data_IF_297913473076
#
_entry.id   IF_297913473076
#
_cell.length_a   1.000
_cell.length_b   1.000
_cell.length_c   1.000
_cell.angle_alpha   90.00
_cell.angle_beta   90.00
_cell.angle_gamma   90.00
#
_symmetry.space_group_name_H-M   'P 1'
#
loop_
_entity.id
_entity.type
_entity.pdbx_description
1 polymer ?
#
# COMPACT_ATOMS: atom_id res chain seq x y z
N UNK A 1 -18.32 -5.48 18.11
CA UNK A 1 -19.64 -5.27 17.87
C UNK A 1 -19.27 -3.62 17.71
N UNK A 2 -20.20 -3.25 16.75
CA UNK A 2 -20.48 -1.74 16.34
C UNK A 2 -21.71 -0.79 16.65
N UNK A 3 -22.12 -1.20 18.00
CA UNK A 3 -23.42 -0.84 18.09
C UNK A 3 -23.45 0.61 18.91
N UNK A 4 -22.36 1.33 19.49
CA UNK A 4 -22.22 2.69 19.74
C UNK A 4 -22.34 3.35 18.21
N UNK A 5 -21.68 3.02 16.95
CA UNK A 5 -21.87 3.80 15.88
C UNK A 5 -23.29 4.17 15.64
N UNK A 6 -24.55 2.92 15.82
CA UNK A 6 -25.64 3.00 15.64
C UNK A 6 -26.19 4.07 16.51
N UNK A 7 -25.90 3.69 17.72
CA UNK A 7 -26.61 4.59 18.54
C UNK A 7 -26.88 6.36 18.65
N UNK A 8 -25.12 6.24 17.84
CA UNK A 8 -25.53 7.84 17.62
C UNK A 8 -25.45 8.45 16.47
N UNK A 9 -26.05 8.36 15.90
CA UNK A 9 -25.97 8.42 14.45
C UNK A 9 -25.74 10.02 13.77
N UNK A 10 -25.70 11.08 14.80
CA UNK A 10 -25.84 11.87 14.37
C UNK A 10 -24.20 12.50 14.42
N UNK A 11 -23.40 11.62 14.91
CA UNK A 11 -21.92 12.03 14.50
C UNK A 11 -21.62 10.99 13.69
N UNK A 12 -22.35 10.82 12.50
CA UNK A 12 -22.01 9.65 11.52
C UNK A 12 -21.05 9.77 10.64
N UNK A 13 -20.57 11.17 9.95
CA UNK A 13 -19.21 10.99 9.22
C UNK A 13 -17.63 10.78 9.91
N UNK A 14 -17.91 11.62 11.06
CA UNK A 14 -16.45 11.15 12.37
C UNK A 14 -16.82 9.47 12.43
N UNK A 15 -17.42 9.41 13.14
CA UNK A 15 -17.31 8.34 13.51
C UNK A 15 -17.35 6.75 12.69
N UNK A 16 -17.87 6.89 11.02
CA UNK A 16 -17.58 6.25 9.91
C UNK A 16 -16.19 6.23 9.87
N UNK A 17 -15.57 7.81 9.95
CA UNK A 17 -13.99 7.59 9.46
C UNK A 17 -12.99 6.81 10.54
N UNK A 18 -13.32 6.87 11.66
CA UNK A 18 -12.79 6.07 12.86
C UNK A 18 -13.24 4.96 12.61
N UNK A 19 -14.36 4.58 12.48
CA UNK A 19 -14.86 3.27 12.65
C UNK A 19 -13.63 2.14 11.24
N UNK A 20 -13.77 3.35 10.11
CA UNK A 20 -12.92 2.66 9.36
C UNK A 20 -11.15 2.26 9.74
N UNK A 21 -10.89 3.51 10.38
CA UNK A 21 -9.05 2.95 10.70
C UNK A 21 -8.98 1.91 11.45
N UNK A 22 -10.19 1.88 12.43
CA UNK A 22 -10.28 0.60 13.82
C UNK A 22 -9.89 -0.28 12.88
N UNK A 23 -11.50 -0.49 11.71
CA UNK A 23 -11.18 -1.98 11.06
C UNK A 23 -10.01 -2.55 10.33
N UNK A 24 -9.35 -0.96 9.56
CA UNK A 24 -7.67 -1.36 9.32
C UNK A 24 -6.82 -1.73 9.85
N UNK A 25 -7.19 -1.28 10.91
CA UNK A 25 -5.70 -1.86 11.96
C UNK A 25 -5.89 -3.28 12.44
N UNK A 26 -7.46 -4.14 12.52
CA UNK A 26 -7.68 -5.28 12.76
C UNK A 26 -7.40 -6.22 11.50
N UNK A 27 -7.14 -5.70 10.34
CA UNK A 27 -7.02 -6.86 9.01
C UNK A 27 -5.37 -7.20 9.03
N UNK A 28 -5.38 -8.44 9.03
CA UNK A 28 -4.04 -9.09 9.00
C UNK A 28 -3.31 -8.46 7.90
N UNK A 29 -3.71 -8.32 6.59
CA UNK A 29 -3.17 -7.83 5.51
C UNK A 29 -2.90 -6.29 5.25
N UNK A 30 -3.14 -5.61 6.67
CA UNK A 30 -2.82 -4.42 6.27
C UNK A 30 -2.15 -3.69 7.54
N UNK A 31 -1.08 -3.06 6.98
CA UNK A 31 -0.02 -2.42 7.65
C UNK A 31 0.62 -1.12 8.33
N UNK A 32 0.67 -1.02 9.44
CA UNK A 32 0.37 0.89 9.84
C UNK A 32 1.80 1.10 10.63
N UNK A 33 2.58 1.87 10.15
CA UNK A 33 3.93 1.73 11.25
C UNK A 33 3.98 2.83 11.58
N UNK A 34 4.21 3.67 12.26
CA UNK A 34 4.65 5.53 12.61
C UNK A 34 5.86 5.09 12.36
N UNK A 35 6.53 6.44 11.78
CA UNK A 35 7.83 6.53 11.95
C UNK A 35 9.35 5.99 13.13
N UNK A 36 9.01 6.51 13.73
CA UNK A 36 9.59 6.25 14.99
C UNK A 36 9.65 4.88 15.39
N UNK A 37 8.49 4.12 15.09
CA UNK A 37 8.78 2.47 15.20
C UNK A 37 9.47 2.18 14.14
N UNK A 38 9.40 2.69 13.26
CA UNK A 38 10.50 2.26 11.75
C UNK A 38 11.80 2.57 12.29
N UNK A 39 12.37 3.86 12.76
CA UNK A 39 13.59 4.01 13.24
C UNK A 39 14.25 2.97 13.97
N UNK A 40 13.25 2.58 15.17
CA UNK A 40 13.76 1.92 16.29
C UNK A 40 13.56 0.44 15.89
N UNK A 41 12.91 -0.20 15.53
CA UNK A 41 12.75 -1.48 15.48
C UNK A 41 12.85 -2.02 14.15
N UNK A 42 12.95 -1.33 13.01
CA UNK A 42 12.60 -1.46 11.39
C UNK A 42 11.32 -2.39 11.30
N UNK A 43 11.23 -2.54 10.12
CA UNK A 43 10.05 -3.70 10.07
C UNK A 43 10.71 -4.83 9.70
N UNK A 44 9.55 -5.79 10.44
CA UNK A 44 9.88 -7.19 10.43
C UNK A 44 9.86 -8.28 9.39
N UNK A 45 9.03 -7.61 7.90
CA UNK A 45 8.96 -8.64 7.01
C UNK A 45 9.68 -7.90 5.99
N UNK A 46 10.55 -6.53 6.53
CA UNK A 46 11.18 -6.05 4.99
C UNK A 46 12.92 -7.46 4.77
N UNK A 47 12.57 -7.67 3.56
CA UNK A 47 13.25 -8.81 3.38
C UNK A 47 12.37 -10.11 3.35
N UNK A 48 11.47 -10.48 3.86
CA UNK A 48 10.45 -11.50 4.45
C UNK A 48 9.22 -11.46 3.77
N UNK A 49 9.29 -10.79 2.47
CA UNK A 49 7.45 -10.82 2.22
C UNK A 49 7.26 -12.07 1.91
N UNK A 50 7.83 -12.59 1.16
CA UNK A 50 7.84 -13.77 0.37
C UNK A 50 7.71 -14.91 0.97
N UNK A 51 7.99 -15.04 1.81
CA UNK A 51 8.33 -16.15 3.00
C UNK A 51 7.42 -16.28 4.00
N UNK A 52 7.56 -15.19 5.07
CA UNK A 52 6.47 -14.81 6.24
C UNK A 52 5.27 -14.26 5.84
N UNK A 53 5.19 -13.58 4.64
CA UNK A 53 3.36 -12.98 4.61
C UNK A 53 2.82 -13.44 3.43
N UNK A 54 3.22 -13.10 2.09
CA UNK A 54 2.61 -14.45 1.01
C UNK A 54 2.84 -15.64 0.91
N UNK A 55 3.60 -16.14 1.26
CA UNK A 55 4.43 -17.81 1.77
C UNK A 55 4.34 -18.44 -0.22
N UNK A 56 5.05 -17.23 -1.02
CA UNK A 56 5.62 -17.78 -1.88
C UNK A 56 6.36 -16.99 -2.84
N UNK A 57 6.49 -17.71 -3.66
CA UNK A 57 7.72 -16.59 -4.47
C UNK A 57 7.81 -16.00 -5.74
N UNK A 58 5.97 -15.76 -5.78
CA UNK A 58 5.60 -15.04 -7.12
C UNK A 58 6.04 -13.04 -6.72
N UNK A 59 6.24 -12.71 -8.20
CA UNK A 59 6.63 -11.39 -7.85
C UNK A 59 5.64 -10.80 -7.46
N UNK A 60 6.48 -9.52 -6.49
CA UNK A 60 5.46 -8.64 -5.71
C UNK A 60 5.75 -7.19 -6.47
N UNK A 61 4.70 -6.73 -6.53
CA UNK A 61 4.20 -5.66 -7.84
C UNK A 61 3.81 -4.19 -6.23
N UNK A 62 4.11 -3.03 -6.04
CA UNK A 62 3.86 -2.14 -6.10
C UNK A 62 3.07 -1.14 -6.40
N UNK A 63 1.59 -0.98 -5.93
CA UNK A 63 1.23 0.18 -6.42
C UNK A 63 1.13 1.46 -5.41
N UNK A 64 1.41 2.48 -5.81
CA UNK A 64 2.29 3.61 -4.88
C UNK A 64 0.82 4.71 -5.29
N UNK A 65 0.05 5.34 -4.31
CA UNK A 65 -0.64 6.02 -4.14
C UNK A 65 -1.75 5.00 -4.49
N UNK A 66 -2.43 4.21 -3.44
CA UNK A 66 -3.45 3.41 -3.96
C UNK A 66 -4.63 4.09 -4.18
N UNK A 67 -5.23 4.92 -3.33
CA UNK A 67 -6.14 5.69 -2.84
C UNK A 67 -6.76 4.28 -2.24
N UNK A 68 -8.71 4.14 -2.76
CA UNK A 68 -9.39 3.41 -2.42
C UNK A 68 -8.58 1.77 -2.34
N UNK A 69 -7.49 1.01 -3.04
CA UNK A 69 -6.77 0.35 -3.21
C UNK A 69 -7.92 -0.77 -4.31
N UNK A 70 -8.95 0.00 -4.85
CA UNK A 70 -9.13 -0.59 -5.98
C UNK A 70 -9.05 -1.39 -7.21
N UNK A 71 -7.58 -0.53 -7.64
CA UNK A 71 -6.92 -0.93 -8.72
C UNK A 71 -6.16 -1.96 -8.49
N UNK A 72 -5.69 -2.14 -6.92
CA UNK A 72 -4.78 -3.30 -6.35
C UNK A 72 -5.58 -4.83 -6.49
N UNK A 73 -6.62 -4.30 -5.76
CA UNK A 73 -7.30 -5.58 -5.76
C UNK A 73 -8.24 -6.22 -6.89
N UNK A 74 -7.88 -5.03 -8.18
CA UNK A 74 -8.34 -5.54 -9.46
C UNK A 74 -7.54 -6.69 -10.49
N UNK A 75 -5.99 -5.65 -10.24
CA UNK A 75 -4.61 -6.24 -10.23
C UNK A 75 -4.58 -7.78 -9.74
N UNK A 76 -4.49 -7.86 -8.41
CA UNK A 76 -4.69 -9.27 -7.58
C UNK A 76 -5.61 -10.70 -8.61
N UNK A 77 -6.81 -9.77 -9.38
CA UNK A 77 -8.04 -10.74 -9.63
C UNK A 77 -7.58 -11.19 -10.64
N UNK A 78 -7.14 -10.68 -11.30
CA UNK A 78 -6.68 -10.89 -12.52
C UNK A 78 -5.22 -10.81 -12.63
N UNK A 79 -4.29 -11.22 -11.73
CA UNK A 79 -2.83 -11.77 -12.17
C UNK A 79 -2.86 -12.47 -10.74
N UNK A 80 -3.72 -14.13 -10.47
CA UNK A 80 -3.38 -14.57 -9.23
C UNK A 80 -1.44 -15.07 -8.98
N UNK A 81 -1.13 -15.37 -10.11
CA UNK A 81 0.30 -15.40 -9.74
C UNK A 81 1.29 -14.31 -9.58
N UNK A 82 0.72 -12.96 -9.10
CA UNK A 82 1.08 -12.01 -8.84
C UNK A 82 1.00 -11.35 -7.15
N UNK A 83 2.16 -11.13 -6.57
CA UNK A 83 1.66 -10.48 -5.20
C UNK A 83 1.39 -8.53 -5.22
N UNK A 84 0.41 -8.28 -4.91
CA UNK A 84 0.42 -6.83 -4.89
C UNK A 84 0.08 -6.20 -3.71
N UNK A 85 0.80 -5.14 -3.40
CA UNK A 85 0.99 -4.49 -2.37
C UNK A 85 0.32 -2.92 -2.73
N UNK A 86 -0.48 -2.26 -2.30
CA UNK A 86 -1.03 -1.26 -2.62
C UNK A 86 -0.66 -0.32 -1.16
N UNK A 87 0.12 1.02 -1.44
CA UNK A 87 0.83 2.18 -0.87
C UNK A 87 0.30 3.16 -1.01
N UNK A 88 -0.54 3.65 0.43
CA UNK A 88 -1.06 5.21 0.41
C UNK A 88 -1.03 5.70 2.13
N UNK A 89 -0.43 7.26 1.81
CA UNK A 89 -0.76 7.87 3.55
C UNK A 89 -2.15 7.67 3.97
N UNK A 90 -3.14 8.01 3.23
CA UNK A 90 -5.03 7.99 3.92
C UNK A 90 -4.97 6.29 3.70
N UNK A 91 -5.25 6.36 4.99
CA UNK A 91 -5.68 4.91 5.40
C UNK A 91 -7.17 4.72 4.80
N UNK A 92 -8.11 5.53 5.24
CA UNK A 92 -9.61 5.60 5.36
C UNK A 92 -9.40 5.45 3.24
N UNK A 93 -8.53 5.79 2.90
CA UNK A 93 -9.46 5.89 1.12
C UNK A 93 -8.69 4.03 0.83
N UNK A 94 -8.15 3.63 1.41
CA UNK A 94 -7.50 2.01 1.30
C UNK A 94 -8.34 1.20 1.51
N UNK A 95 -9.73 1.45 2.60
CA UNK A 95 -10.43 0.70 3.76
C UNK A 95 -11.43 0.00 2.64
N UNK A 96 -11.61 0.13 1.32
CA UNK A 96 -13.07 0.04 0.37
C UNK A 96 -11.73 -1.41 -0.31
N UNK A 97 -10.46 -1.40 -0.37
CA UNK A 97 -10.15 -2.49 -1.16
C UNK A 97 -9.44 -3.44 -0.37
N UNK A 98 -8.88 -2.85 1.59
CA UNK A 98 -8.50 -4.03 2.27
C UNK A 98 -9.82 -4.79 2.62
N UNK A 99 -10.80 -4.01 2.39
CA UNK A 99 -12.24 -4.72 3.10
C UNK A 99 -12.56 -5.77 1.60
N UNK A 100 -12.42 -5.14 0.57
CA UNK A 100 -13.41 -6.31 -0.56
C UNK A 100 -12.14 -7.45 -0.74
N UNK A 101 -10.95 -7.12 -0.24
CA UNK A 101 -9.83 -8.15 -0.07
C UNK A 101 -9.86 -9.20 0.63
N UNK A 102 -10.57 -9.17 2.06
CA UNK A 102 -9.80 -9.86 2.77
C UNK A 102 -11.60 -10.67 2.48
N UNK A 103 -13.07 -9.84 2.27
CA UNK A 103 -13.83 -10.39 2.31
C UNK A 103 -14.25 -11.61 1.22
N UNK A 104 -13.19 -11.52 0.06
CA UNK A 104 -12.81 -12.30 -0.83
C UNK A 104 -12.06 -13.47 -0.55
N UNK A 105 -11.51 -13.58 0.30
CA UNK A 105 -10.32 -14.39 0.58
C UNK A 105 -9.37 -14.37 0.02
N UNK A 106 -8.39 -13.32 -0.52
CA UNK A 106 -7.39 -13.08 -1.73
C UNK A 106 -5.93 -12.81 -0.41
N UNK A 107 -5.11 -13.98 -0.98
CA UNK A 107 -4.29 -14.19 -0.60
C UNK A 107 -3.04 -13.42 -0.91
N UNK A 108 -2.95 -12.78 -1.74
CA UNK A 108 -1.85 -11.98 -2.47
C UNK A 108 -1.95 -10.57 -2.77
N UNK A 109 -3.01 -9.85 -2.19
CA UNK A 109 -2.82 -8.49 -2.33
C UNK A 109 -2.34 -8.47 -0.53
N UNK A 110 -1.59 -7.06 -0.16
CA UNK A 110 -1.80 -6.43 1.12
C UNK A 110 -1.65 -5.26 0.72
N UNK A 111 -1.66 -4.26 1.52
CA UNK A 111 -2.22 -2.82 1.89
C UNK A 111 -0.68 -2.67 2.93
N UNK A 112 -0.31 -1.11 2.67
CA UNK A 112 0.53 -0.56 3.27
C UNK A 112 0.63 0.99 3.53
N UNK A 113 -0.14 1.15 4.96
CA UNK A 113 0.02 2.88 5.44
C UNK A 113 1.08 4.00 5.61
N UNK A 114 1.52 4.55 4.72
CA UNK A 114 3.00 4.86 4.46
C UNK A 114 2.90 6.18 3.80
N UNK A 115 3.94 6.98 4.23
CA UNK A 115 4.70 7.95 3.00
C UNK A 115 5.47 7.33 1.94
N UNK A 116 4.98 7.48 0.85
CA UNK A 116 5.91 6.87 -0.23
C UNK A 116 7.68 7.19 0.04
N UNK A 117 7.65 7.86 0.73
CA UNK A 117 9.33 8.85 1.06
C UNK A 117 9.58 7.52 1.88
N UNK A 118 8.82 6.68 2.54
CA UNK A 118 9.65 5.61 3.64
C UNK A 118 9.75 4.02 2.66
N UNK A 119 8.94 4.09 1.82
CA UNK A 119 9.47 2.96 1.28
C UNK A 119 10.20 1.90 1.15
N UNK A 120 11.52 2.76 0.97
CA UNK A 120 12.42 1.67 1.45
C UNK A 120 13.12 1.29 2.77
N UNK A 121 12.22 1.31 3.64
CA UNK A 121 12.32 0.91 5.12
C UNK A 121 11.23 -0.68 5.13
N UNK A 122 10.63 -0.47 3.91
CA UNK A 122 9.51 -1.87 4.09
C UNK A 122 10.06 -2.89 3.12
N UNK A 123 10.64 -2.94 2.15
CA UNK A 123 11.40 -3.69 1.47
C UNK A 123 13.39 -3.65 1.55
N UNK A 124 13.20 -4.55 1.20
CA UNK A 124 15.00 -4.74 0.70
C UNK A 124 15.09 -5.13 -0.49
N UNK A 125 16.79 -4.57 -0.89
CA UNK A 125 17.03 -4.68 -2.03
C UNK A 125 16.53 -6.00 -3.32
N UNK A 126 15.93 -5.35 -4.16
CA UNK A 126 15.66 -6.79 -5.50
C UNK A 126 14.13 -7.40 -4.92
N UNK A 127 13.50 -6.59 -3.93
CA UNK A 127 12.33 -7.60 -3.17
C UNK A 127 11.14 -7.21 -4.30
N UNK A 128 11.24 -6.00 -4.71
CA UNK A 128 9.42 -5.42 -5.60
C UNK A 128 10.18 -6.11 -7.22
N UNK A 129 9.29 -6.28 -7.93
CA UNK A 129 9.63 -6.54 -8.80
C UNK A 129 9.17 -5.71 -10.45
N UNK A 130 7.95 -4.65 -9.49
CA UNK A 130 6.91 -3.75 -10.44
C UNK A 130 6.52 -2.86 -9.33
N UNK A 131 6.53 -1.53 -10.09
CA UNK A 131 6.28 -0.40 -9.54
C UNK A 131 5.08 0.14 -10.01
N UNK A 132 3.75 0.55 -9.51
CA UNK A 132 3.23 1.47 -10.41
C UNK A 132 2.62 2.42 -10.19
N UNK A 133 2.96 3.45 -10.82
CA UNK A 133 2.27 5.02 -10.08
C UNK A 133 1.44 5.19 -11.22
N UNK A 134 0.06 5.00 -10.31
CA UNK A 134 -1.50 5.65 -10.85
C UNK A 134 -1.98 6.61 -10.78
N UNK A 135 -1.89 7.25 -11.66
CA UNK A 135 -2.72 8.67 -11.58
C UNK A 135 -2.01 9.47 -10.55
N UNK A 136 -0.70 9.80 -10.34
CA UNK A 136 0.19 10.79 -9.48
C UNK A 136 -0.22 11.88 -9.84
N UNK A 137 0.09 12.42 -8.28
CA UNK A 137 -0.42 13.86 -8.47
C UNK A 137 0.99 14.76 -9.42
N UNK A 138 0.64 15.90 -10.47
CA UNK A 138 2.11 16.34 -11.16
C UNK A 138 3.10 17.17 -10.72
N UNK A 139 2.15 17.78 -9.01
CA UNK A 139 2.89 18.58 -8.70
C UNK A 139 3.51 19.73 -9.50
N UNK A 140 3.22 20.12 -10.51
CA UNK A 140 3.92 21.62 -11.22
C UNK A 140 5.54 21.73 -10.78
N UNK A 141 5.19 22.69 -9.55
CA UNK A 141 5.50 23.65 -8.92
C UNK A 141 6.75 22.71 -7.94
N UNK A 142 6.65 21.66 -7.53
CA UNK A 142 7.73 21.08 -7.02
C UNK A 142 7.80 19.68 -7.15
N UNK A 143 8.95 19.74 -8.14
CA UNK A 143 9.37 18.91 -9.28
C UNK A 143 10.04 17.77 -8.29
N UNK A 144 10.77 18.01 -7.56
CA UNK A 144 11.66 17.05 -6.25
C UNK A 144 10.62 16.22 -5.72
N UNK A 145 8.94 17.00 -5.78
CA UNK A 145 8.13 16.27 -4.69
C UNK A 145 7.21 14.85 -5.77
N UNK A 146 7.51 14.82 -6.93
CA UNK A 146 7.14 14.30 -8.12
C UNK A 146 7.33 12.81 -8.03
N UNK A 147 6.06 11.78 -7.99
CA UNK A 147 6.60 10.55 -8.04
C UNK A 147 7.66 10.17 -9.15
N UNK A 148 7.70 10.93 -10.14
CA UNK A 148 8.60 10.71 -11.26
C UNK A 148 10.02 11.38 -11.10
N UNK A 149 9.92 12.47 -10.22
CA UNK A 149 11.59 12.95 -9.76
C UNK A 149 12.65 11.63 -9.65
N UNK A 150 13.90 12.45 -10.08
CA UNK A 150 15.03 12.04 -9.82
C UNK A 150 14.82 11.28 -8.51
N UNK A 151 15.03 11.50 -7.91
CA UNK A 151 14.83 11.54 -5.82
C UNK A 151 14.16 10.51 -5.59
N UNK A 152 12.60 10.21 -5.79
CA UNK A 152 12.24 9.33 -6.11
C UNK A 152 12.14 7.94 -6.98
N UNK A 153 13.06 8.49 -7.99
CA UNK A 153 13.32 6.97 -9.21
C UNK A 153 14.83 6.24 -8.52
N UNK A 154 15.63 7.11 -7.55
CA UNK A 154 16.19 6.62 -6.96
C UNK A 154 16.15 5.69 -5.65
N UNK A 155 14.77 5.86 -5.10
CA UNK A 155 14.47 5.01 -4.29
C UNK A 155 13.98 3.75 -4.75
N UNK A 156 13.00 4.15 -5.56
CA UNK A 156 12.75 2.77 -6.41
C UNK A 156 13.67 1.82 -6.87
N UNK A 157 14.70 2.34 -7.68
CA UNK A 157 16.02 1.43 -7.98
C UNK A 157 16.57 1.17 -6.67
N UNK A 158 16.21 1.16 -5.39
CA UNK A 158 17.25 0.49 -4.31
C UNK A 158 16.31 -1.08 -3.87
N UNK A 159 14.50 -0.36 -3.96
CA UNK A 159 14.11 -1.95 -3.48
C UNK A 159 13.59 -2.83 -5.07
N UNK A 160 13.62 -2.21 -6.34
CA UNK A 160 13.55 -2.79 -7.46
C UNK A 160 14.61 -4.22 -7.79
N UNK A 161 13.93 -5.45 -8.15
CA UNK A 161 14.48 -6.10 -8.68
C UNK A 161 15.72 -5.83 -9.86
N UNK A 162 16.70 -6.16 -10.50
CA UNK A 162 17.68 -5.62 -11.73
C UNK A 162 16.42 -5.58 -12.57
N UNK A 163 15.70 -6.49 -13.04
CA UNK A 163 15.34 -6.41 -14.24
C UNK A 163 13.69 -6.20 -13.76
N UNK A 164 13.12 -5.60 -13.25
CA UNK A 164 12.14 -4.28 -12.48
C UNK A 164 11.75 -3.60 -13.86
N UNK A 165 10.54 -3.22 -13.58
CA UNK A 165 9.85 -2.46 -14.37
C UNK A 165 8.86 -1.28 -13.42
N UNK A 166 8.95 0.11 -14.31
CA UNK A 166 7.45 0.94 -13.46
C UNK A 166 7.12 1.19 -14.63
N UNK A 167 6.22 1.27 -13.96
CA UNK A 167 4.60 1.97 -15.22
C UNK A 167 4.34 3.17 -14.53
N UNK A 168 3.98 3.86 -15.43
CA UNK A 168 3.32 5.32 -15.17
C UNK A 168 2.31 4.91 -15.96
N UNK A 169 0.77 5.60 -15.08
CA UNK A 169 -0.57 5.49 -15.25
C UNK A 169 -1.05 6.62 -15.08
N UNK A 170 -1.11 7.81 -16.27
CA UNK A 170 -1.90 9.13 -15.43
C UNK A 170 -2.86 9.41 -16.85
N UNK A 171 -4.44 10.01 -16.47
CA UNK A 171 -4.94 10.98 -17.21
C UNK A 171 -4.52 12.06 -17.88
N UNK A 172 -3.65 12.48 -17.47
CA UNK A 172 -3.08 13.68 -17.74
C UNK A 172 -2.36 13.75 -18.76
#
# INVERSE_FOLDING_TARGET
QRQMCIRDSLCIMGKNKLAKFDDMASYPHVFQYPFATLQEKGFELKGHWHEQFFKNDNPIVLELGCGKGEYTVGLGKLFPNKNFIGVDIKGARRWTGAKESLEAGMTNVAFLRTSIELIAHFFAAGEVAEIWLTFPDPQMKKANKRLTSTRFMKMYREILAGDGIIHLKTDS
#
